data_IF_040859098545
#
_entry.id   IF_040859098545
#
_cell.length_a   1.000
_cell.length_b   1.000
_cell.length_c   1.000
_cell.angle_alpha   90.00
_cell.angle_beta   90.00
_cell.angle_gamma   90.00
#
_symmetry.space_group_name_H-M   'P 1'
#
loop_
_entity.id
_entity.type
_entity.pdbx_description
1 polymer ?
#
# COMPACT_ATOMS: atom_id res chain seq x y z
N UNK A 1 -1.76 -9.63 -12.28
CA UNK A 1 -0.66 -9.28 -11.58
C UNK A 1 -0.24 -10.40 -10.98
N UNK A 2 0.88 -10.81 -10.69
CA UNK A 2 1.77 -11.38 -9.37
C UNK A 2 1.48 -10.45 -8.26
N UNK A 3 1.26 -11.24 -6.87
CA UNK A 3 1.33 -10.38 -5.22
C UNK A 3 2.90 -9.81 -5.50
N UNK A 4 3.56 -10.44 -5.91
CA UNK A 4 4.96 -9.93 -6.02
C UNK A 4 5.47 -8.94 -6.33
N UNK A 5 4.53 -8.58 -7.82
CA UNK A 5 4.23 -7.17 -8.53
C UNK A 5 4.16 -6.17 -7.89
N UNK A 6 2.76 -6.53 -7.24
CA UNK A 6 1.74 -5.38 -6.58
C UNK A 6 2.87 -5.26 -5.18
N UNK A 7 3.45 -6.18 -4.44
CA UNK A 7 3.91 -5.63 -3.51
C UNK A 7 5.26 -5.02 -3.47
N UNK A 8 6.34 -4.77 -4.59
CA UNK A 8 6.86 -4.29 -5.31
C UNK A 8 6.72 -2.89 -5.81
N UNK A 9 5.26 -2.65 -6.07
CA UNK A 9 4.92 -1.48 -6.21
C UNK A 9 4.33 -0.68 -5.47
N UNK A 10 3.77 -1.26 -4.57
CA UNK A 10 3.06 -1.07 -3.09
C UNK A 10 4.80 -0.51 -1.89
N UNK A 11 5.62 -1.32 -1.98
CA UNK A 11 6.79 -1.13 -1.37
C UNK A 11 7.78 0.35 -2.01
N UNK A 12 7.67 0.64 -3.56
CA UNK A 12 8.32 2.35 -4.54
C UNK A 12 7.27 3.10 -4.42
N UNK A 13 6.41 2.76 -3.80
CA UNK A 13 5.29 3.68 -3.95
C UNK A 13 5.26 4.55 -2.09
N UNK A 14 5.45 3.78 -1.36
CA UNK A 14 5.76 3.75 0.19
C UNK A 14 7.16 4.61 0.59
N UNK A 15 8.23 4.05 -0.18
CA UNK A 15 9.67 4.84 -0.80
C UNK A 15 9.41 6.17 -0.94
N UNK A 16 8.43 6.27 -2.12
CA UNK A 16 8.68 7.89 -2.27
C UNK A 16 8.03 8.83 -1.38
N UNK A 17 7.45 8.34 -0.56
CA UNK A 17 6.30 9.54 0.48
C UNK A 17 7.64 9.21 1.84
N UNK A 18 8.24 8.04 2.54
CA UNK A 18 8.80 7.68 3.55
C UNK A 18 10.32 7.17 2.52
N UNK A 19 10.96 7.72 2.16
CA UNK A 19 12.76 7.33 1.75
C UNK A 19 13.29 5.85 2.80
N UNK A 20 13.05 6.54 4.39
CA UNK A 20 13.95 6.03 5.27
C UNK A 20 13.20 4.26 5.56
N UNK A 21 12.09 4.07 4.95
CA UNK A 21 11.68 3.14 4.89
C UNK A 21 12.52 1.51 5.02
N UNK A 22 12.64 0.45 5.95
CA UNK A 22 13.51 -0.52 5.16
C UNK A 22 12.61 -1.29 4.97
N UNK A 23 12.39 -1.83 3.78
CA UNK A 23 11.48 -2.94 3.61
C UNK A 23 11.58 -4.34 4.43
N UNK A 24 13.10 -4.41 4.70
CA UNK A 24 12.85 -5.94 5.14
C UNK A 24 12.83 -5.85 6.56
N UNK A 25 12.20 -4.78 6.96
CA UNK A 25 12.10 -5.05 8.71
C UNK A 25 10.52 -4.88 8.61
N UNK A 26 9.68 -4.66 7.30
CA UNK A 26 8.26 -4.57 7.32
C UNK A 26 7.89 -5.78 7.36
N UNK A 27 6.56 -5.71 8.69
CA UNK A 27 6.08 -7.55 8.86
C UNK A 27 4.08 -6.92 8.02
N UNK A 28 4.19 -7.65 7.17
CA UNK A 28 2.68 -7.79 5.99
C UNK A 28 1.62 -7.85 6.97
N UNK A 29 1.53 -8.30 8.23
CA UNK A 29 0.22 -8.51 8.90
C UNK A 29 0.11 -7.29 10.44
N UNK A 30 1.06 -6.24 10.10
CA UNK A 30 1.10 -5.22 11.86
C UNK A 30 0.39 -4.51 10.41
N UNK A 31 0.15 -3.20 11.18
CA UNK A 31 -0.71 -2.04 10.54
C UNK A 31 0.25 -1.30 10.11
N UNK A 32 0.24 -0.55 8.86
CA UNK A 32 1.73 -0.48 7.91
C UNK A 32 1.86 0.74 8.69
N UNK A 33 0.53 1.74 8.69
CA UNK A 33 1.04 3.18 9.21
C UNK A 33 1.85 3.43 10.31
N UNK A 34 1.69 2.17 11.16
CA UNK A 34 2.54 2.65 12.40
C UNK A 34 4.17 1.69 12.35
N UNK A 35 4.24 1.05 11.02
CA UNK A 35 5.62 0.64 10.89
C UNK A 35 6.59 1.84 10.10
N UNK A 36 5.94 2.41 10.05
CA UNK A 36 6.33 3.94 9.01
C UNK A 36 6.40 5.05 9.12
N UNK A 37 5.77 5.43 10.33
CA UNK A 37 5.24 6.57 10.91
C UNK A 37 4.44 7.33 10.13
N UNK A 38 3.73 6.86 9.19
CA UNK A 38 2.81 7.57 8.27
C UNK A 38 1.69 8.66 8.57
N UNK A 39 1.36 9.52 8.86
CA UNK A 39 0.32 10.64 9.17
C UNK A 39 -0.27 9.60 7.97
N UNK A 40 -2.06 10.72 8.43
CA UNK A 40 -3.24 10.78 7.64
C UNK A 40 -3.04 11.31 6.13
N UNK A 41 -2.14 11.90 6.23
CA UNK A 41 -1.88 13.02 5.00
C UNK A 41 -0.83 11.64 3.86
N UNK A 42 -0.09 11.40 4.34
CA UNK A 42 0.70 10.49 3.77
C UNK A 42 -0.24 9.43 3.28
N UNK A 43 -0.77 8.88 4.66
CA UNK A 43 -1.55 7.35 3.90
C UNK A 43 -2.80 7.78 2.89
N UNK A 44 -3.00 9.10 2.64
CA UNK A 44 -3.75 9.15 1.66
C UNK A 44 -3.25 9.47 0.08
N UNK A 45 -1.78 9.74 0.42
CA UNK A 45 -1.03 10.36 -0.48
C UNK A 45 -0.18 8.84 -1.13
N UNK A 46 -0.29 7.39 -0.26
CA UNK A 46 0.18 6.37 -0.51
C UNK A 46 -0.89 5.76 -1.20
N UNK A 47 -2.22 5.82 -0.89
CA UNK A 47 -3.22 5.27 -1.60
C UNK A 47 -3.62 6.02 -2.99
N UNK A 48 -3.21 7.28 -3.41
CA UNK A 48 -3.51 7.52 -4.64
C UNK A 48 -2.33 7.40 -5.02
N UNK A 49 -1.01 7.16 -5.20
CA UNK A 49 0.00 6.76 -5.40
C UNK A 49 0.22 5.30 -5.99
N UNK A 50 -0.64 4.21 -5.51
CA UNK A 50 -0.97 2.91 -6.31
C UNK A 50 -2.19 3.25 -7.00
N UNK A 51 -2.95 3.98 -6.79
CA UNK A 51 -4.51 4.11 -7.79
C UNK A 51 -3.61 4.80 -9.16
N UNK A 52 -2.70 5.37 -9.13
CA UNK A 52 -2.09 6.44 -10.19
C UNK A 52 -1.37 5.33 -11.05
N UNK A 53 -0.34 4.12 -9.89
CA UNK A 53 0.42 2.94 -10.85
C UNK A 53 -0.25 1.85 -11.28
N UNK A 54 -1.04 1.41 -10.51
CA UNK A 54 -2.19 0.40 -10.82
C UNK A 54 -2.91 0.51 -11.77
N UNK A 55 -3.40 1.97 -11.74
CA UNK A 55 -5.00 2.34 -12.24
C UNK A 55 -6.04 1.55 -11.78
N UNK A 56 -6.26 1.23 -10.50
CA UNK A 56 -7.20 0.53 -9.90
C UNK A 56 -7.86 1.76 -9.04
N UNK A 57 -9.43 1.98 -8.76
CA UNK A 57 -9.87 2.81 -7.82
C UNK A 57 -10.05 1.90 -6.66
N UNK A 58 -9.17 3.11 -5.77
CA UNK A 58 -9.70 2.88 -4.00
C UNK A 58 -10.62 4.14 -3.88
N UNK A 59 -11.85 3.41 -3.24
CA UNK A 59 -12.96 4.29 -2.84
C UNK A 59 -13.08 4.74 -1.53
N UNK A 60 -13.37 5.63 -0.53
CA UNK A 60 -12.52 6.27 0.59
C UNK A 60 -13.66 5.29 1.46
N UNK A 61 -14.93 4.62 1.40
CA UNK A 61 -15.45 3.75 2.20
C UNK A 61 -14.45 2.12 2.14
N UNK A 62 -13.58 1.47 1.54
CA UNK A 62 -12.46 0.52 1.59
C UNK A 62 -11.39 0.77 2.85
N UNK A 63 -11.15 2.05 2.90
CA UNK A 63 -9.81 2.42 3.56
C UNK A 63 -9.47 1.85 5.13
N UNK A 64 -10.56 1.41 5.68
CA UNK A 64 -10.53 1.10 6.79
C UNK A 64 -10.28 -0.53 6.95
N UNK A 65 -10.16 -1.29 5.19
CA UNK A 65 -9.77 -2.60 5.24
C UNK A 65 -8.08 -2.64 4.73
N UNK A 66 -8.04 -1.38 4.43
CA UNK A 66 -6.52 -1.44 3.88
C UNK A 66 -5.61 -0.72 4.99
N UNK A 67 -5.54 -1.83 5.99
CA UNK A 67 -5.15 -1.55 7.45
C UNK A 67 -3.08 -1.99 7.43
N UNK A 68 -3.13 -3.30 7.06
CA UNK A 68 -1.66 -4.18 7.10
C UNK A 68 -1.48 -3.94 5.45
N UNK A 69 0.08 -4.34 5.22
CA UNK A 69 0.64 -3.99 4.14
C UNK A 69 0.21 -5.35 3.34
N UNK A 70 0.15 -6.66 3.86
CA UNK A 70 -1.02 -7.82 3.41
C UNK A 70 -2.10 -7.48 2.82
N UNK A 71 -2.89 -6.32 3.71
CA UNK A 71 -4.30 -6.24 3.30
C UNK A 71 -4.47 -5.58 1.65
N UNK A 72 -3.09 -4.69 1.95
CA UNK A 72 -3.52 -3.81 0.78
C UNK A 72 -2.96 -4.50 -0.89
N UNK A 73 -1.93 -5.19 -0.61
CA UNK A 73 -1.54 -6.52 -1.63
C UNK A 73 -2.77 -7.21 -2.40
N UNK A 74 -3.59 -7.61 -1.19
CA UNK A 74 -4.30 -8.62 -1.32
C UNK A 74 -5.45 -7.71 -1.87
N UNK A 75 -5.88 -6.18 -1.29
CA UNK A 75 -7.10 -5.79 -1.84
C UNK A 75 -6.67 -5.66 -3.71
N UNK A 76 -5.71 -5.29 -3.90
CA UNK A 76 -4.80 -4.35 -5.41
C UNK A 76 -4.74 -5.90 -6.29
N UNK A 77 -4.55 -6.79 -5.28
CA UNK A 77 -4.74 -8.58 -6.12
C UNK A 77 -5.82 -8.76 -6.63
N UNK A 78 -7.25 -8.55 -5.95
CA UNK A 78 -8.56 -8.73 -5.92
C UNK A 78 -8.63 -7.49 -7.49
N UNK A 79 -8.22 -6.76 -7.32
CA UNK A 79 -8.49 -5.51 -8.61
C UNK A 79 -7.87 -5.49 -9.65
N UNK A 80 -6.96 -5.81 -10.22
CA UNK A 80 -5.41 -6.27 -10.68
C UNK A 80 -5.78 -7.62 -11.37
N UNK A 81 -6.36 -8.50 -10.96
CA UNK A 81 -6.91 -10.06 -11.11
C UNK A 81 -7.60 -9.95 -12.00
N UNK A 82 -8.59 -9.13 -12.71
CA UNK A 82 -10.04 -9.53 -13.09
C UNK A 82 -9.70 -8.82 -14.51
#
# INVERSE_FOLDING_TARGET
MKETEIRAVALATLKSIAPEVEEDELRGDRPLRNQVDLDSMDWLNFLLGLHEKLKVEIPEADYAKLITLDDVVAYLLAKTGR
#
